data_IF_736855042556
#
_entry.id   IF_736855042556
#
_cell.length_a   1.000
_cell.length_b   1.000
_cell.length_c   1.000
_cell.angle_alpha   90.00
_cell.angle_beta   90.00
_cell.angle_gamma   90.00
#
_symmetry.space_group_name_H-M   'P 1'
#
loop_
_entity.id
_entity.type
_entity.pdbx_description
1 polymer ?
#
# COMPACT_ATOMS: atom_id res chain seq x y z
N UNK A 1 -9.96 -30.95 6.31
CA UNK A 1 -11.58 -30.52 6.48
C UNK A 1 -12.57 -31.95 5.85
N UNK A 2 -13.04 -32.84 6.47
CA UNK A 2 -14.25 -33.66 6.28
C UNK A 2 -15.21 -33.20 4.92
N UNK A 3 -15.14 -34.04 4.13
CA UNK A 3 -16.51 -33.46 3.33
C UNK A 3 -17.17 -33.67 3.65
N UNK A 4 -18.93 -32.94 3.50
CA UNK A 4 -20.04 -32.80 3.89
C UNK A 4 -20.15 -34.26 2.68
N UNK A 5 -20.71 -35.47 3.57
CA UNK A 5 -21.34 -36.86 2.68
C UNK A 5 -22.74 -36.22 2.22
N UNK A 6 -23.82 -35.68 3.00
CA UNK A 6 -24.91 -35.18 2.43
C UNK A 6 -25.56 -34.08 3.04
N UNK A 7 -26.79 -33.35 2.59
CA UNK A 7 -27.15 -32.05 3.39
C UNK A 7 -28.82 -32.22 3.15
N UNK A 8 -29.03 -32.73 4.46
CA UNK A 8 -31.16 -32.83 4.78
C UNK A 8 -31.22 -31.95 5.13
N UNK A 9 -32.38 -31.41 4.61
CA UNK A 9 -33.40 -29.96 5.20
C UNK A 9 -34.73 -30.97 6.07
N UNK A 10 -34.78 -30.27 7.23
CA UNK A 10 -35.85 -30.27 7.66
C UNK A 10 -36.05 -29.28 9.18
N UNK A 11 -37.77 -29.18 9.27
CA UNK A 11 -37.80 -28.34 10.32
C UNK A 11 -37.50 -28.86 11.64
N UNK A 12 -36.94 -28.36 12.48
CA UNK A 12 -36.09 -28.44 13.88
C UNK A 12 -36.69 -27.61 14.79
N UNK A 13 -37.72 -27.87 15.65
CA UNK A 13 -37.97 -26.59 17.20
C UNK A 13 -36.78 -26.46 17.79
N UNK A 14 -36.17 -25.33 17.59
CA UNK A 14 -35.04 -24.46 18.49
C UNK A 14 -35.74 -23.99 19.48
N UNK A 15 -36.85 -24.02 19.78
CA UNK A 15 -37.23 -23.89 21.39
C UNK A 15 -38.34 -22.27 21.61
N UNK A 16 -39.12 -21.90 23.04
CA UNK A 16 -40.41 -20.99 22.70
C UNK A 16 -39.39 -19.84 22.87
N UNK A 17 -40.11 -18.94 22.24
CA UNK A 17 -40.52 -17.57 22.23
C UNK A 17 -41.40 -16.80 23.21
N UNK A 18 -41.14 -15.97 23.82
CA UNK A 18 -42.33 -15.83 24.65
C UNK A 18 -42.94 -14.49 23.94
N UNK A 19 -44.36 -14.60 23.31
CA UNK A 19 -45.25 -13.43 22.62
C UNK A 19 -44.91 -11.91 22.54
N UNK A 20 -44.61 -11.44 21.99
CA UNK A 20 -44.56 -9.27 22.40
C UNK A 20 -46.09 -9.14 22.85
N UNK A 21 -46.22 -8.36 24.01
CA UNK A 21 -47.73 -7.94 24.12
C UNK A 21 -48.21 -6.58 23.43
N UNK A 22 -49.45 -6.39 23.34
CA UNK A 22 -49.38 -5.06 22.46
C UNK A 22 -48.66 -3.15 23.00
N UNK A 23 -48.40 -3.64 24.58
CA UNK A 23 -47.63 -2.19 24.74
C UNK A 23 -46.17 -2.50 24.49
N UNK A 24 -45.70 -3.68 23.84
CA UNK A 24 -44.37 -4.08 23.37
C UNK A 24 -43.30 -4.52 24.76
N UNK A 25 -44.12 -5.05 25.64
CA UNK A 25 -43.65 -5.69 26.69
C UNK A 25 -43.37 -7.15 26.36
N UNK A 26 -42.69 -8.29 27.36
CA UNK A 26 -42.77 -9.72 27.35
C UNK A 26 -42.51 -10.39 28.88
N UNK A 27 -43.30 -11.27 28.98
CA UNK A 27 -44.12 -11.50 30.12
C UNK A 27 -43.30 -13.27 30.32
N UNK A 28 -41.95 -13.09 30.57
CA UNK A 28 -40.84 -14.17 31.30
C UNK A 28 -40.90 -14.38 32.58
N UNK A 29 -41.36 -15.75 32.74
CA UNK A 29 -41.37 -16.35 34.01
C UNK A 29 -41.78 -15.41 35.04
N UNK A 30 -43.27 -15.30 34.59
CA UNK A 30 -44.32 -14.57 35.43
C UNK A 30 -44.10 -13.34 35.57
N UNK A 31 -42.84 -12.53 35.13
CA UNK A 31 -42.34 -11.06 35.63
C UNK A 31 -42.55 -10.26 34.23
N UNK A 32 -42.87 -8.74 33.80
CA UNK A 32 -43.76 -8.74 32.58
C UNK A 32 -41.94 -7.76 32.38
N UNK A 33 -41.35 -8.14 31.43
CA UNK A 33 -39.75 -7.37 30.91
C UNK A 33 -40.03 -6.48 29.70
N UNK A 34 -39.07 -5.66 29.27
CA UNK A 34 -39.13 -4.81 28.11
C UNK A 34 -37.71 -4.68 27.67
N UNK A 35 -37.41 -5.68 26.50
CA UNK A 35 -36.11 -4.84 26.09
C UNK A 35 -35.81 -3.28 26.14
N UNK A 36 -34.57 -3.52 26.44
CA UNK A 36 -33.54 -1.86 26.58
C UNK A 36 -32.77 -1.84 25.62
N UNK A 37 -32.51 -0.58 24.30
CA UNK A 37 -31.49 -0.49 23.74
C UNK A 37 -30.27 0.07 24.46
N UNK A 38 -28.77 -0.81 23.91
CA UNK A 38 -28.05 -0.67 24.77
C UNK A 38 -26.93 0.41 23.78
N UNK A 39 -26.69 1.41 24.04
CA UNK A 39 -25.94 2.41 23.04
C UNK A 39 -24.31 1.82 23.03
N UNK A 40 -24.16 1.94 21.70
CA UNK A 40 -22.67 1.35 21.45
C UNK A 40 -22.29 1.92 20.16
N UNK A 41 -21.20 1.68 20.43
CA UNK A 41 -20.18 1.99 19.27
C UNK A 41 -20.49 1.55 17.82
N UNK A 42 -20.86 2.56 16.64
CA UNK A 42 -21.08 1.69 15.23
C UNK A 42 -20.48 0.84 14.86
N UNK A 43 -20.76 -0.10 13.91
CA UNK A 43 -19.86 -0.77 13.48
C UNK A 43 -19.70 -0.26 12.13
N UNK A 44 -18.15 -0.15 11.61
CA UNK A 44 -17.18 0.65 10.91
C UNK A 44 -15.74 1.09 10.75
N UNK A 45 -15.50 1.74 10.55
CA UNK A 45 -13.63 1.89 9.77
C UNK A 45 -14.16 3.70 10.59
N UNK A 46 -12.85 3.56 11.35
CA UNK A 46 -12.39 5.07 12.14
C UNK A 46 -11.13 5.30 11.76
N UNK A 47 -10.90 6.48 11.59
CA UNK A 47 -9.59 7.17 10.90
C UNK A 47 -9.63 8.10 12.26
N UNK A 48 -8.55 8.39 12.95
CA UNK A 48 -7.90 9.20 13.69
C UNK A 48 -6.42 9.70 13.68
N UNK A 49 -6.27 10.70 14.30
CA UNK A 49 -4.69 11.39 14.21
C UNK A 49 -4.36 11.28 15.92
N UNK A 50 -3.10 11.11 16.45
CA UNK A 50 -2.69 12.19 17.99
C UNK A 50 -2.31 13.45 18.02
N UNK A 51 -2.49 14.33 16.81
CA UNK A 51 -2.37 15.57 16.46
C UNK A 51 -0.74 15.89 17.19
N UNK A 52 0.09 14.93 16.80
CA UNK A 52 1.58 15.23 16.85
C UNK A 52 1.91 15.22 18.43
N UNK A 53 0.92 14.66 19.47
CA UNK A 53 1.14 14.80 21.02
C UNK A 53 2.20 13.73 21.41
N UNK A 54 2.32 12.53 21.08
CA UNK A 54 2.95 11.14 21.31
C UNK A 54 4.18 11.49 21.09
N UNK A 55 4.53 12.05 19.99
CA UNK A 55 6.27 12.10 19.70
C UNK A 55 7.15 13.74 19.76
N UNK A 56 8.13 13.53 20.40
CA UNK A 56 8.64 14.64 20.67
C UNK A 56 9.17 15.81 19.58
N UNK A 57 8.93 15.40 18.68
CA UNK A 57 9.05 15.95 17.00
C UNK A 57 8.35 16.45 16.54
N UNK A 58 6.96 15.92 17.23
CA UNK A 58 5.71 16.66 16.50
C UNK A 58 4.78 15.87 15.54
N UNK A 59 5.64 15.21 15.43
CA UNK A 59 4.94 14.15 13.78
C UNK A 59 3.70 13.83 14.00
N UNK A 60 2.94 13.79 13.16
CA UNK A 60 1.23 13.80 13.50
C UNK A 60 1.49 11.79 13.51
N UNK A 61 1.26 10.89 13.71
CA UNK A 61 0.71 9.48 14.15
C UNK A 61 -0.67 9.52 13.86
N UNK A 62 -1.25 8.86 12.33
CA UNK A 62 -2.50 8.74 11.59
C UNK A 62 -2.89 6.88 12.30
N UNK A 63 -3.62 6.39 12.82
CA UNK A 63 -4.37 6.02 13.26
C UNK A 63 -5.53 5.11 12.20
N UNK A 64 -6.03 3.82 12.17
CA UNK A 64 -7.27 3.23 11.58
C UNK A 64 -8.32 2.41 12.57
N UNK A 65 -9.06 2.44 13.07
CA UNK A 65 -9.81 1.56 14.15
C UNK A 65 -10.80 0.59 12.88
N UNK A 66 -11.10 -0.38 12.81
CA UNK A 66 -12.02 -1.39 12.30
C UNK A 66 -13.03 -1.66 13.64
N UNK A 67 -14.10 -1.83 13.49
CA UNK A 67 -14.87 -2.21 14.57
C UNK A 67 -15.80 -3.11 13.94
N UNK A 68 -16.13 -4.53 14.34
CA UNK A 68 -17.04 -5.22 13.56
C UNK A 68 -18.26 -5.16 13.84
N UNK A 69 -19.22 -5.56 13.69
CA UNK A 69 -20.61 -6.23 14.04
C UNK A 69 -20.52 -6.73 15.26
N UNK A 70 -19.95 -7.75 15.29
CA UNK A 70 -19.59 -8.71 16.46
C UNK A 70 -18.67 -9.39 16.21
N UNK A 71 -17.55 -9.13 17.22
CA UNK A 71 -16.00 -10.09 16.99
C UNK A 71 -15.00 -8.79 17.72
N UNK A 72 -13.47 -9.25 17.63
CA UNK A 72 -12.68 -8.19 17.63
C UNK A 72 -12.30 -7.19 17.14
N UNK A 73 -11.88 -6.21 17.84
CA UNK A 73 -11.68 -4.72 17.11
C UNK A 73 -10.09 -5.07 16.30
N UNK A 74 -10.10 -4.07 15.22
CA UNK A 74 -8.67 -4.00 14.50
C UNK A 74 -8.28 -3.07 14.45
N UNK A 75 -6.80 -2.83 15.13
CA UNK A 75 -6.35 -1.47 15.04
C UNK A 75 -4.81 -1.63 14.42
N UNK A 76 -4.76 -0.38 13.60
CA UNK A 76 -3.77 -0.09 12.73
C UNK A 76 -3.08 1.14 13.23
N UNK A 77 -2.09 1.59 13.12
CA UNK A 77 -0.99 2.16 13.81
C UNK A 77 0.28 2.68 13.56
N UNK A 78 0.15 3.91 12.96
CA UNK A 78 2.00 4.52 12.54
C UNK A 78 2.93 4.88 13.28
N UNK A 79 3.77 4.09 14.04
CA UNK A 79 5.20 4.10 14.41
C UNK A 79 5.51 5.90 13.89
N UNK A 80 6.54 6.36 14.83
CA UNK A 80 7.20 7.69 14.98
C UNK A 80 8.47 7.15 12.89
N UNK A 81 8.36 5.96 13.19
CA UNK A 81 9.53 5.41 12.05
C UNK A 81 8.66 5.05 10.71
N UNK A 82 7.39 5.34 10.92
CA UNK A 82 6.26 5.40 9.36
C UNK A 82 6.10 3.70 9.32
N UNK A 83 6.45 3.27 10.01
CA UNK A 83 6.29 1.33 10.41
C UNK A 83 4.97 1.13 10.46
N UNK A 84 3.86 0.72 9.80
CA UNK A 84 2.35 0.38 9.94
C UNK A 84 2.63 -0.90 10.67
N UNK A 85 1.74 -1.18 12.26
CA UNK A 85 1.69 -1.64 12.94
C UNK A 85 0.26 -2.15 12.88
N UNK A 86 -0.47 -2.95 13.27
CA UNK A 86 -1.78 -3.97 13.54
C UNK A 86 -1.75 -4.29 15.02
N UNK A 87 -2.84 -4.12 15.91
CA UNK A 87 -3.07 -5.06 16.67
C UNK A 87 -4.59 -5.44 16.95
N UNK A 88 -4.49 -6.72 17.31
CA UNK A 88 -5.85 -7.14 17.34
C UNK A 88 -6.31 -7.26 18.65
N UNK A 89 -8.15 -7.00 19.22
CA UNK A 89 -8.28 -7.21 20.53
C UNK A 89 -7.48 -6.35 21.30
N UNK A 90 -6.67 -5.43 21.16
CA UNK A 90 -5.68 -4.45 22.07
C UNK A 90 -4.21 -5.77 22.80
N UNK A 91 -4.25 -6.73 21.81
CA UNK A 91 -2.71 -7.06 22.57
C UNK A 91 -1.75 -6.72 21.64
N UNK A 92 -0.70 -7.53 22.01
CA UNK A 92 0.42 -6.94 21.31
C UNK A 92 1.05 -6.47 20.03
N UNK A 93 1.08 -5.37 18.94
CA UNK A 93 1.74 -5.12 17.72
C UNK A 93 2.02 -6.18 17.29
N UNK A 94 1.68 -5.89 15.88
CA UNK A 94 2.35 -6.70 14.66
C UNK A 94 2.61 -6.06 13.45
N UNK A 95 3.62 -6.15 12.76
CA UNK A 95 3.75 -5.46 11.44
C UNK A 95 2.56 -5.90 10.39
N UNK A 96 1.78 -4.62 10.47
CA UNK A 96 0.66 -5.03 8.98
C UNK A 96 0.77 -6.26 7.78
N UNK A 97 1.89 -5.77 7.34
CA UNK A 97 2.63 -7.26 6.59
C UNK A 97 2.14 -8.62 6.52
N UNK A 98 1.96 -8.66 8.43
CA UNK A 98 1.46 -10.61 8.79
C UNK A 98 0.29 -10.07 8.31
N UNK A 99 -0.76 -9.86 8.79
CA UNK A 99 -1.97 -9.78 8.58
C UNK A 99 -2.54 -9.62 7.15
N UNK A 100 -1.68 -8.66 6.29
CA UNK A 100 -1.81 -8.73 4.87
C UNK A 100 -1.76 -10.34 4.46
N UNK A 101 -0.52 -10.77 4.56
CA UNK A 101 0.11 -12.05 4.13
C UNK A 101 -0.71 -13.33 4.59
N UNK A 102 -1.43 -12.98 5.73
CA UNK A 102 -2.38 -13.85 6.34
C UNK A 102 -3.47 -14.31 5.39
N UNK A 103 -4.04 -12.50 4.84
CA UNK A 103 -5.05 -13.26 4.41
C UNK A 103 -4.64 -13.27 2.41
N UNK A 104 -3.66 -13.90 2.55
CA UNK A 104 -3.21 -14.37 1.28
C UNK A 104 -2.84 -13.83 -0.19
N UNK A 105 -2.25 -12.48 0.47
CA UNK A 105 -1.87 -11.09 -0.24
C UNK A 105 -0.46 -11.42 -0.90
N UNK A 106 -0.15 -11.74 -1.66
CA UNK A 106 1.08 -11.89 -2.73
C UNK A 106 2.49 -10.71 -1.66
N UNK A 107 3.63 -10.53 -1.86
CA UNK A 107 4.10 -9.15 -1.53
C UNK A 107 4.16 -8.08 -2.94
N UNK A 108 4.24 -8.23 -3.90
CA UNK A 108 4.18 -8.02 -4.99
C UNK A 108 2.58 -6.65 -5.18
N UNK A 109 1.59 -8.02 -4.77
CA UNK A 109 0.21 -7.23 -4.57
C UNK A 109 0.25 -5.97 -2.97
N UNK A 110 0.85 -6.06 -1.96
CA UNK A 110 1.13 -5.79 -0.92
C UNK A 110 1.87 -4.32 -1.24
N UNK A 111 2.78 -4.31 -2.30
CA UNK A 111 3.61 -3.45 -2.96
C UNK A 111 2.47 -2.36 -3.86
N UNK A 112 1.66 -3.08 -4.65
CA UNK A 112 1.57 -3.06 -5.51
C UNK A 112 -0.07 -1.53 -4.78
N UNK A 113 -0.57 -2.21 -3.79
CA UNK A 113 -1.60 -1.58 -2.91
C UNK A 113 -1.34 -0.38 -2.08
N UNK A 114 0.20 -0.40 -2.07
CA UNK A 114 0.59 1.38 -1.15
C UNK A 114 1.69 1.75 -1.67
N UNK A 115 2.03 1.66 -3.03
CA UNK A 115 3.11 2.44 -3.75
C UNK A 115 2.65 2.31 -5.24
N UNK A 116 2.87 3.75 -5.69
CA UNK A 116 2.90 3.60 -6.97
C UNK A 116 3.95 2.88 -8.02
N UNK A 117 3.95 2.57 -9.20
CA UNK A 117 5.53 1.99 -10.09
C UNK A 117 5.38 2.94 -11.32
N UNK A 118 6.89 2.90 -11.25
CA UNK A 118 7.67 3.50 -12.57
C UNK A 118 7.79 2.18 -13.76
N UNK A 119 7.71 1.95 -14.92
CA UNK A 119 8.11 1.70 -15.49
C UNK A 119 9.12 2.06 -16.38
N UNK A 120 10.43 1.58 -16.47
CA UNK A 120 11.65 1.65 -17.37
C UNK A 120 11.91 0.82 -18.01
N UNK A 121 12.38 1.29 -19.64
CA UNK A 121 12.71 0.27 -20.42
C UNK A 121 14.31 0.82 -20.60
N UNK A 122 15.02 -0.28 -21.02
CA UNK A 122 16.51 -0.18 -20.52
C UNK A 122 17.39 -0.20 -22.08
N UNK A 123 17.81 0.77 -22.41
CA UNK A 123 18.05 0.20 -24.22
C UNK A 123 19.92 0.85 -23.90
N UNK A 124 20.63 -0.13 -24.01
CA UNK A 124 22.00 0.00 -23.60
C UNK A 124 22.49 0.68 -22.59
N UNK A 125 22.78 2.15 -21.99
CA UNK A 125 22.94 2.95 -21.15
C UNK A 125 22.15 3.97 -20.94
N UNK A 126 21.55 3.96 -21.74
CA UNK A 126 19.85 5.08 -21.53
C UNK A 126 19.01 4.11 -20.92
N UNK A 127 18.17 4.89 -20.09
CA UNK A 127 16.85 4.18 -19.25
C UNK A 127 15.92 5.31 -19.83
N UNK A 128 14.83 4.67 -20.69
CA UNK A 128 13.41 5.76 -20.61
C UNK A 128 12.06 5.01 -19.72
N UNK A 129 11.41 6.14 -19.47
CA UNK A 129 10.32 6.08 -18.52
C UNK A 129 9.21 7.39 -19.12
N UNK A 130 8.14 6.78 -18.50
CA UNK A 130 6.81 7.86 -18.81
C UNK A 130 7.45 9.19 -17.44
N UNK A 131 7.20 10.53 -18.55
CA UNK A 131 7.34 11.42 -17.93
C UNK A 131 5.80 11.91 -16.66
N UNK A 132 6.37 11.79 -16.16
CA UNK A 132 5.04 12.40 -14.49
C UNK A 132 6.02 13.40 -14.23
N UNK A 133 5.64 15.19 -14.48
CA UNK A 133 6.09 15.91 -13.81
C UNK A 133 6.16 16.30 -12.68
N UNK A 134 4.78 15.97 -11.68
CA UNK A 134 5.00 15.91 -10.20
C UNK A 134 5.51 14.97 -9.85
N UNK A 135 6.06 14.11 -10.31
CA UNK A 135 6.84 13.13 -9.40
C UNK A 135 8.75 13.92 -9.32
N UNK A 136 8.85 14.23 -10.54
CA UNK A 136 10.52 15.27 -10.75
C UNK A 136 10.81 16.18 -9.67
N UNK A 137 9.71 16.68 -8.86
CA UNK A 137 9.36 17.52 -7.97
C UNK A 137 10.36 17.66 -6.96
N UNK A 138 11.65 18.29 -6.87
CA UNK A 138 12.55 18.24 -5.83
C UNK A 138 13.76 18.00 -5.84
N UNK A 139 13.83 16.70 -7.14
CA UNK A 139 14.72 15.62 -7.53
C UNK A 139 16.16 16.42 -8.13
N UNK A 140 17.35 15.39 -8.13
CA UNK A 140 17.98 16.30 -9.05
C UNK A 140 18.34 15.18 -10.27
N UNK A 141 18.28 15.08 -11.57
CA UNK A 141 18.95 14.39 -12.19
C UNK A 141 20.34 14.67 -12.70
N UNK A 142 21.11 13.36 -12.98
CA UNK A 142 22.81 13.92 -13.75
C UNK A 142 22.56 14.28 -14.94
N UNK A 143 21.33 13.99 -15.93
CA UNK A 143 21.60 14.62 -17.00
C UNK A 143 20.39 15.84 -17.25
N UNK A 144 20.59 16.50 -18.63
CA UNK A 144 20.32 18.00 -19.11
C UNK A 144 18.50 17.20 -19.37
N UNK A 145 17.54 18.02 -18.93
CA UNK A 145 15.85 17.81 -19.04
C UNK A 145 15.52 18.74 -20.05
N UNK A 146 15.74 18.16 -21.63
CA UNK A 146 15.68 18.95 -22.65
C UNK A 146 14.21 18.80 -23.35
N UNK A 147 13.75 19.75 -23.62
CA UNK A 147 12.16 19.80 -24.12
C UNK A 147 12.22 20.31 -25.97
N UNK A 148 12.89 19.44 -26.92
CA UNK A 148 13.28 19.71 -28.22
C UNK A 148 14.70 20.17 -27.89
N UNK A 149 15.07 21.36 -28.50
CA UNK A 149 16.05 21.70 -28.46
C UNK A 149 16.54 22.69 -27.12
N UNK A 150 15.39 22.97 -26.54
CA UNK A 150 15.69 23.86 -25.15
C UNK A 150 16.07 22.94 -23.98
N UNK A 151 16.61 23.52 -23.65
CA UNK A 151 17.30 22.79 -22.25
C UNK A 151 16.04 23.19 -20.86
N UNK A 152 15.77 22.64 -20.25
CA UNK A 152 14.61 22.83 -19.32
C UNK A 152 15.38 23.01 -17.84
N UNK A 153 15.75 22.25 -17.14
CA UNK A 153 16.69 21.78 -16.25
C UNK A 153 18.50 21.76 -17.02
N UNK A 154 19.17 22.01 -16.25
CA UNK A 154 20.57 21.64 -16.10
C UNK A 154 20.72 20.48 -15.75
N UNK A 155 21.81 19.84 -15.89
CA UNK A 155 22.26 18.55 -15.21
C UNK A 155 22.76 18.70 -13.67
N UNK A 156 21.99 18.07 -12.60
CA UNK A 156 22.77 18.19 -10.54
C UNK A 156 22.15 19.89 -10.81
N UNK A 157 21.12 20.04 -11.46
CA UNK A 157 20.34 21.30 -10.71
C UNK A 157 18.92 20.72 -10.05
N UNK A 158 18.63 21.22 -8.98
CA UNK A 158 17.41 20.77 -8.35
C UNK A 158 15.82 21.25 -9.46
N UNK A 159 15.28 20.25 -9.65
CA UNK A 159 14.12 20.09 -10.33
C UNK A 159 12.68 21.55 -9.45
N UNK A 160 12.55 22.37 -9.65
CA UNK A 160 11.90 23.50 -8.66
C UNK A 160 10.08 23.28 -9.74
N UNK A 161 8.75 23.83 -9.10
CA UNK A 161 7.64 24.16 -9.38
C UNK A 161 7.51 24.94 -10.53
N UNK A 162 8.61 25.94 -11.24
CA UNK A 162 8.28 26.28 -12.36
C UNK A 162 8.54 25.29 -13.27
N UNK A 163 10.09 24.59 -13.17
CA UNK A 163 10.32 23.67 -14.15
C UNK A 163 9.13 22.65 -14.58
N UNK A 164 8.53 21.92 -13.34
CA UNK A 164 6.89 21.23 -13.72
C UNK A 164 5.98 21.69 -14.61
N UNK A 165 6.10 23.01 -14.35
CA UNK A 165 4.97 24.05 -15.16
C UNK A 165 5.22 23.65 -16.61
N UNK A 166 6.71 24.17 -16.75
CA UNK A 166 7.09 23.92 -18.36
C UNK A 166 6.97 22.54 -18.76
N UNK A 167 7.28 21.78 -17.94
CA UNK A 167 7.23 20.16 -18.75
C UNK A 167 5.43 19.74 -18.49
N UNK A 168 4.95 20.36 -17.79
CA UNK A 168 3.41 19.77 -17.90
C UNK A 168 2.71 20.54 -19.55
N UNK A 169 3.48 21.80 -19.59
CA UNK A 169 3.11 22.59 -21.05
C UNK A 169 3.75 21.97 -22.24
N UNK A 170 4.68 20.94 -22.21
CA UNK A 170 5.34 20.59 -23.05
C UNK A 170 4.85 19.11 -24.12
N UNK A 171 4.26 19.16 -23.48
CA UNK A 171 3.45 17.50 -24.07
C UNK A 171 4.93 16.30 -24.41
N UNK A 172 5.86 16.40 -23.37
CA UNK A 172 6.98 14.98 -23.26
C UNK A 172 6.27 14.03 -22.78
N UNK A 173 5.74 12.90 -23.47
CA UNK A 173 5.80 12.11 -22.65
C UNK A 173 6.50 10.91 -22.17
N UNK A 174 7.86 11.13 -22.70
CA UNK A 174 8.88 10.33 -22.32
C UNK A 174 10.29 10.72 -21.56
N UNK A 175 10.81 10.65 -20.70
CA UNK A 175 11.85 10.86 -19.97
C UNK A 175 12.88 9.93 -20.53
N UNK A 176 14.38 10.51 -20.66
CA UNK A 176 15.05 9.52 -21.29
C UNK A 176 16.54 9.96 -19.89
N UNK A 177 16.96 9.01 -19.48
CA UNK A 177 17.89 9.28 -18.10
C UNK A 177 19.04 8.32 -18.28
N UNK A 178 20.36 8.37 -17.49
CA UNK A 178 21.23 7.41 -17.50
C UNK A 178 21.19 5.97 -16.86
N UNK A 179 21.57 5.13 -16.99
CA UNK A 179 21.50 4.05 -16.36
C UNK A 179 21.48 3.96 -14.58
N UNK A 180 22.80 4.84 -14.64
CA UNK A 180 22.81 5.17 -13.15
C UNK A 180 21.56 5.68 -12.10
N UNK A 181 20.34 6.40 -13.14
CA UNK A 181 19.28 6.60 -12.35
C UNK A 181 18.57 5.78 -11.76
N UNK A 182 19.06 4.47 -11.85
CA UNK A 182 18.12 3.37 -11.60
C UNK A 182 18.49 2.84 -10.21
N UNK A 183 19.61 3.34 -9.82
CA UNK A 183 20.62 3.03 -8.60
C UNK A 183 19.70 3.38 -7.28
N UNK A 184 19.96 2.53 -6.11
CA UNK A 184 19.04 2.87 -5.06
C UNK A 184 17.28 2.93 -5.52
N UNK A 185 16.85 2.56 -6.53
CA UNK A 185 15.43 2.29 -6.85
C UNK A 185 15.16 0.95 -6.35
N UNK A 186 14.00 0.47 -6.00
CA UNK A 186 13.37 -0.67 -5.39
C UNK A 186 12.60 -1.43 -6.36
N UNK A 187 12.89 -2.44 -7.18
CA UNK A 187 11.65 -3.19 -7.80
C UNK A 187 10.51 -3.81 -7.33
N UNK A 188 9.35 -3.53 -7.84
CA UNK A 188 7.78 -3.57 -7.50
C UNK A 188 7.69 -4.76 -7.91
N UNK A 189 8.18 -5.71 -8.52
CA UNK A 189 7.91 -6.96 -9.14
C UNK A 189 9.35 -7.84 -9.43
N UNK A 190 9.13 -9.22 -9.18
CA UNK A 190 9.93 -10.13 -9.62
C UNK A 190 10.95 -10.01 -10.94
N UNK A 191 12.33 -9.65 -11.09
CA UNK A 191 12.74 -9.99 -12.51
C UNK A 191 12.97 -11.16 -12.60
N UNK A 192 12.69 -11.97 -13.58
CA UNK A 192 12.76 -13.12 -14.52
C UNK A 192 13.77 -13.40 -15.87
N UNK A 193 14.42 -13.88 -15.46
CA UNK A 193 15.09 -14.20 -16.68
C UNK A 193 13.85 -15.00 -17.33
N UNK A 194 13.99 -14.31 -18.93
CA UNK A 194 13.46 -14.63 -20.23
C UNK A 194 13.68 -16.32 -20.68
N UNK A 195 15.22 -16.78 -20.78
CA UNK A 195 15.47 -17.59 -21.24
C UNK A 195 15.32 -18.69 -20.26
N UNK A 196 15.86 -18.76 -18.79
CA UNK A 196 15.95 -19.93 -17.96
C UNK A 196 14.93 -19.86 -17.28
N UNK A 197 13.93 -18.89 -16.95
CA UNK A 197 12.40 -18.70 -16.08
C UNK A 197 13.47 -19.00 -14.72
N UNK A 198 14.43 -18.44 -14.35
CA UNK A 198 15.05 -18.19 -12.85
C UNK A 198 14.70 -16.47 -12.63
N UNK A 199 14.52 -16.33 -11.07
CA UNK A 199 14.10 -15.45 -10.35
C UNK A 199 15.81 -14.41 -10.27
N UNK A 200 15.91 -13.28 -11.19
CA UNK A 200 17.58 -12.57 -10.90
C UNK A 200 17.47 -11.79 -9.81
N UNK A 201 15.99 -11.19 -9.39
CA UNK A 201 15.91 -10.22 -8.16
C UNK A 201 14.13 -10.07 -7.73
N UNK A 202 14.43 -10.55 -7.12
CA UNK A 202 12.90 -10.85 -6.07
C UNK A 202 12.27 -9.15 -5.85
N UNK A 203 11.08 -9.23 -5.74
CA UNK A 203 10.27 -7.59 -5.70
C UNK A 203 11.19 -7.33 -4.03
N UNK A 204 10.81 -6.28 -4.18
CA UNK A 204 11.34 -4.90 -3.12
C UNK A 204 13.13 -5.45 -2.55
N UNK A 205 13.73 -5.48 -3.98
CA UNK A 205 15.15 -5.68 -3.80
C UNK A 205 15.78 -4.20 -4.27
N UNK A 206 16.61 -3.51 -3.84
CA UNK A 206 17.17 -2.10 -3.39
C UNK A 206 17.99 -2.21 -5.45
N UNK A 207 18.67 -1.79 -6.21
CA UNK A 207 19.05 -2.02 -7.56
C UNK A 207 20.34 -1.55 -7.03
N UNK A 208 21.61 -2.24 -7.07
CA UNK A 208 22.97 -1.38 -6.64
C UNK A 208 24.05 -1.77 -7.73
N UNK A 209 24.88 -1.17 -8.43
CA UNK A 209 25.61 -1.63 -9.18
C UNK A 209 25.91 -2.80 -10.05
N UNK A 210 26.08 -3.95 -8.86
CA UNK A 210 26.47 -5.43 -9.06
C UNK A 210 25.17 -5.53 -10.07
N UNK A 211 23.66 -5.12 -9.37
CA UNK A 211 22.24 -5.83 -9.77
C UNK A 211 22.09 -4.95 -11.57
N UNK A 212 23.28 -3.73 -11.61
CA UNK A 212 22.92 -3.86 -13.14
C UNK A 212 23.62 -3.97 -14.04
N UNK A 213 24.78 -4.74 -13.21
CA UNK A 213 25.29 -5.43 -14.22
C UNK A 213 24.72 -6.71 -14.64
N UNK A 214 23.90 -7.44 -13.77
CA UNK A 214 23.28 -8.58 -13.61
C UNK A 214 22.22 -8.48 -14.69
N UNK A 215 21.87 -7.64 -14.97
CA UNK A 215 20.59 -7.25 -15.51
C UNK A 215 20.97 -7.20 -17.27
N UNK A 216 22.28 -6.61 -17.20
CA UNK A 216 22.90 -6.29 -18.36
C UNK A 216 23.24 -7.62 -18.97
N UNK A 217 23.44 -8.66 -18.33
CA UNK A 217 24.34 -9.75 -18.89
C UNK A 217 22.96 -10.56 -19.39
N UNK A 218 21.86 -10.30 -18.58
CA UNK A 218 20.76 -11.79 -19.11
C UNK A 218 20.02 -10.72 -20.03
N UNK A 219 20.47 -9.86 -20.92
CA UNK A 219 19.14 -8.74 -21.53
C UNK A 219 18.11 -7.88 -20.96
N UNK A 220 18.04 -7.84 -19.61
CA UNK A 220 16.47 -7.37 -19.41
C UNK A 220 16.34 -6.45 -19.59
N UNK A 221 15.26 -5.92 -20.82
CA UNK A 221 15.69 -4.56 -20.93
C UNK A 221 14.32 -4.13 -20.25
N UNK A 222 13.22 -4.17 -19.67
CA UNK A 222 12.03 -3.71 -18.96
C UNK A 222 12.73 -3.94 -17.64
N UNK A 223 12.10 -2.87 -16.42
CA UNK A 223 12.00 -3.08 -15.47
C UNK A 223 10.86 -2.19 -14.67
N UNK A 224 10.27 -2.80 -13.24
CA UNK A 224 9.17 -2.06 -12.79
C UNK A 224 10.21 -1.74 -11.02
N UNK A 225 9.95 -0.43 -10.85
CA UNK A 225 10.35 0.08 -10.00
C UNK A 225 9.50 0.67 -9.03
N UNK A 226 9.26 0.62 -7.69
CA UNK A 226 8.66 1.44 -6.81
C UNK A 226 8.72 3.16 -7.14
N UNK A 227 7.70 3.66 -7.05
CA UNK A 227 8.08 4.91 -6.55
C UNK A 227 7.93 5.40 -5.36
N UNK A 228 8.59 5.46 -4.65
CA UNK A 228 9.23 6.07 -3.39
C UNK A 228 9.50 7.70 -3.23
N UNK A 229 8.82 8.78 -2.41
CA UNK A 229 8.52 9.99 -2.39
C UNK A 229 9.63 10.21 -1.43
N UNK A 230 11.14 10.70 -1.42
CA UNK A 230 11.61 11.14 -0.51
C UNK A 230 11.13 12.27 0.54
N UNK A 231 10.46 12.72 0.10
CA UNK A 231 9.87 14.01 1.07
C UNK A 231 8.95 13.61 2.02
N UNK A 232 8.20 12.50 2.09
CA UNK A 232 7.44 11.66 2.68
C UNK A 232 8.32 10.58 3.56
#
# INVERSE_FOLDING_TARGET
LEKVKDVTEGEVVMGEVPLMTTDGSFIVNGTERVVVNQLHRSPGVFYDHDRGKTHSSGKVLYSARIIPYRGSWLDFEFDAKDILFCRIDRRRKIPATIILRALEMSSEEILHSFYDVDEYEIIKDEVSTKLIPSRLRGETLSVDLKVRTKVIVEANKRITARHIRELESSKIDVLKLSKDYLINKVTAKDVIDSETGEVLLPANSVIDTSTLELLEKHNINQLTCLYINELE
#
